data_IF_490026129305
#
_entry.id   IF_490026129305
#
_cell.length_a   1.000
_cell.length_b   1.000
_cell.length_c   1.000
_cell.angle_alpha   90.00
_cell.angle_beta   90.00
_cell.angle_gamma   90.00
#
_symmetry.space_group_name_H-M   'P 1'
#
loop_
_entity.id
_entity.type
_entity.pdbx_description
1 polymer ?
#
# COMPACT_ATOMS: atom_id res chain seq x y z
N UNK A 1 -20.17 16.52 -3.87
CA UNK A 1 -20.02 15.68 -4.98
C UNK A 1 -18.13 15.74 -4.80
N UNK A 2 -17.63 15.06 -4.05
CA UNK A 2 -16.18 15.19 -3.18
C UNK A 2 -15.20 14.19 -3.34
N UNK A 3 -16.31 12.38 -3.10
CA UNK A 3 -15.93 11.17 -2.08
C UNK A 3 -15.62 10.87 -3.40
N UNK A 4 -16.11 10.65 -4.95
CA UNK A 4 -15.52 9.73 -6.17
C UNK A 4 -14.42 10.17 -6.41
N UNK A 5 -13.79 11.08 -6.47
CA UNK A 5 -12.63 11.65 -7.04
C UNK A 5 -11.48 11.35 -6.63
N UNK A 6 -11.44 11.04 -4.83
CA UNK A 6 -10.58 11.06 -4.28
C UNK A 6 -10.62 9.57 -4.50
N UNK A 7 -11.68 8.52 -4.39
CA UNK A 7 -11.17 6.71 -4.63
C UNK A 7 -11.13 6.77 -5.94
N UNK A 8 -10.76 6.96 -6.93
CA UNK A 8 -10.91 7.15 -8.09
C UNK A 8 -9.24 7.77 -8.69
N UNK A 9 -9.00 8.69 -8.02
CA UNK A 9 -7.41 8.81 -7.94
C UNK A 9 -6.24 8.03 -7.11
N UNK A 10 -7.15 7.69 -5.75
CA UNK A 10 -6.59 6.52 -4.83
C UNK A 10 -5.85 5.11 -5.85
N UNK A 11 -7.12 4.79 -6.33
CA UNK A 11 -7.24 3.32 -7.25
C UNK A 11 -5.95 3.37 -8.49
N UNK A 12 -6.06 4.80 -9.44
CA UNK A 12 -5.17 4.92 -10.40
C UNK A 12 -3.65 5.04 -9.93
N UNK A 13 -3.64 5.88 -8.74
CA UNK A 13 -1.88 5.45 -8.04
C UNK A 13 -1.89 4.36 -7.08
N UNK A 14 -2.22 3.66 -6.88
CA UNK A 14 -2.18 1.93 -5.93
C UNK A 14 -1.73 1.42 -7.87
N UNK A 15 -2.49 1.13 -8.70
CA UNK A 15 -2.45 0.49 -9.95
C UNK A 15 -1.16 0.87 -10.75
N UNK A 16 -0.51 2.18 -10.52
CA UNK A 16 0.66 2.34 -10.90
C UNK A 16 2.03 1.31 -10.32
N UNK A 17 1.71 1.75 -9.19
CA UNK A 17 3.09 0.82 -7.73
C UNK A 17 2.51 -0.75 -8.26
N UNK A 18 1.27 -1.09 -8.73
CA UNK A 18 1.03 -2.91 -8.61
C UNK A 18 1.45 -2.86 -10.50
N UNK A 19 1.38 -1.60 -11.34
CA UNK A 19 2.35 -1.94 -12.94
C UNK A 19 4.06 -2.03 -12.66
N UNK A 20 4.56 -0.79 -11.89
CA UNK A 20 5.92 -1.63 -11.25
C UNK A 20 6.22 -2.70 -10.63
N UNK A 21 5.50 -3.17 -9.96
CA UNK A 21 5.81 -4.79 -9.54
C UNK A 21 5.37 -5.76 -10.79
N UNK A 22 4.37 -5.85 -11.32
CA UNK A 22 4.44 -7.01 -12.48
C UNK A 22 5.40 -6.43 -13.47
N UNK A 23 6.29 -5.70 -13.63
CA UNK A 23 7.44 -4.79 -14.56
C UNK A 23 8.48 -5.44 -13.74
N UNK A 24 9.08 -5.55 -12.66
CA UNK A 24 10.04 -6.46 -12.19
C UNK A 24 9.43 -7.73 -12.24
N UNK A 25 8.47 -8.38 -12.17
CA UNK A 25 8.28 -9.67 -11.70
C UNK A 25 8.38 -10.52 -13.84
N UNK A 26 8.14 -9.40 -14.55
CA UNK A 26 8.19 -9.70 -15.85
C UNK A 26 9.95 -9.66 -16.34
N UNK A 27 10.94 -8.87 -15.53
CA UNK A 27 12.46 -9.20 -15.43
C UNK A 27 12.92 -10.38 -14.98
N UNK A 28 12.38 -10.95 -14.07
CA UNK A 28 12.27 -12.21 -13.67
C UNK A 28 12.97 -12.13 -11.98
N UNK A 29 12.63 -11.11 -11.74
CA UNK A 29 12.68 -11.10 -10.06
C UNK A 29 11.55 -12.29 -9.37
N UNK A 30 11.72 -12.64 -8.13
CA UNK A 30 11.17 -13.40 -7.24
C UNK A 30 9.97 -12.46 -6.56
N UNK A 31 8.97 -13.27 -6.88
CA UNK A 31 7.62 -12.38 -6.12
C UNK A 31 7.41 -11.87 -4.68
N UNK A 32 8.12 -13.38 -4.35
CA UNK A 32 8.65 -13.14 -2.59
C UNK A 32 9.32 -11.64 -2.56
N UNK A 33 10.48 -11.51 -3.36
CA UNK A 33 11.44 -10.36 -3.20
C UNK A 33 10.60 -9.15 -3.22
N UNK A 34 9.72 -8.91 -4.84
CA UNK A 34 9.17 -8.20 -5.12
C UNK A 34 8.31 -7.57 -3.82
N UNK A 35 7.32 -8.43 -3.44
CA UNK A 35 6.46 -8.44 -2.18
C UNK A 35 7.42 -8.09 -0.68
N UNK A 36 7.92 -8.10 -0.40
CA UNK A 36 9.27 -7.52 0.58
C UNK A 36 9.43 -6.37 -0.08
N UNK A 37 10.36 -6.11 -1.40
CA UNK A 37 10.50 -4.29 -1.53
C UNK A 37 9.54 -3.57 -1.39
N UNK A 38 8.30 -4.12 -1.96
CA UNK A 38 6.99 -3.69 -2.01
C UNK A 38 7.22 -2.59 -0.29
N UNK A 39 6.87 -3.52 0.73
CA UNK A 39 6.55 -3.19 1.99
C UNK A 39 7.50 -2.62 2.12
N UNK A 40 8.71 -2.57 2.42
CA UNK A 40 9.74 -1.88 2.78
C UNK A 40 10.11 -0.07 2.02
N UNK A 41 9.67 -0.67 0.45
CA UNK A 41 9.13 0.82 0.26
C UNK A 41 8.23 2.08 0.40
N UNK A 42 6.86 1.42 1.29
CA UNK A 42 6.32 1.81 1.51
C UNK A 42 6.65 2.02 3.07
N UNK A 43 7.27 1.28 4.10
CA UNK A 43 7.31 1.66 5.07
C UNK A 43 8.55 3.06 4.97
N UNK A 44 9.33 2.98 3.89
CA UNK A 44 10.63 4.36 3.42
C UNK A 44 9.94 5.27 3.40
N UNK A 45 9.07 5.70 2.78
CA UNK A 45 8.06 6.63 2.18
C UNK A 45 7.35 7.18 3.51
N UNK A 46 6.47 6.07 4.13
CA UNK A 46 5.16 6.61 5.35
C UNK A 46 6.85 6.90 6.25
N UNK A 47 7.89 6.51 6.60
CA UNK A 47 8.49 7.41 7.46
C UNK A 47 9.43 8.59 7.05
N UNK A 48 9.07 9.02 5.68
CA UNK A 48 10.01 10.56 5.19
C UNK A 48 8.41 11.38 5.34
N UNK A 49 7.54 10.85 4.70
CA UNK A 49 6.16 11.28 5.33
C UNK A 49 5.78 12.09 6.71
N UNK A 50 5.47 11.12 7.28
CA UNK A 50 5.24 11.31 8.72
C UNK A 50 6.36 11.74 9.69
N UNK A 51 8.01 11.33 9.80
CA UNK A 51 8.48 11.49 10.30
C UNK A 51 9.39 13.12 10.11
N UNK A 52 8.90 13.68 9.13
CA UNK A 52 9.70 14.88 8.62
C UNK A 52 11.23 14.85 9.12
N UNK A 53 12.10 16.01 9.65
CA UNK A 53 13.68 15.70 9.60
C UNK A 53 14.24 15.29 10.76
N UNK A 54 13.44 14.41 11.29
CA UNK A 54 13.81 12.96 12.61
C UNK A 54 14.56 11.96 11.77
N UNK A 55 13.57 11.67 10.27
CA UNK A 55 14.10 10.46 9.84
C UNK A 55 13.71 9.00 10.23
N UNK A 56 12.91 9.02 11.29
CA UNK A 56 12.83 7.88 11.05
C UNK A 56 11.25 7.96 12.57
N UNK A 57 10.76 6.86 12.96
CA UNK A 57 9.02 6.85 13.89
C UNK A 57 9.61 6.39 14.97
N UNK A 58 9.28 7.56 15.67
CA UNK A 58 9.04 6.69 17.13
C UNK A 58 8.24 5.80 17.82
N UNK A 59 7.82 5.12 18.48
CA UNK A 59 7.44 3.56 18.70
C UNK A 59 5.42 4.11 18.36
N UNK A 60 5.17 5.06 18.69
CA UNK A 60 4.06 5.18 18.47
C UNK A 60 3.43 5.91 17.30
N UNK A 61 3.90 6.04 16.50
CA UNK A 61 4.19 5.89 15.54
C UNK A 61 4.29 5.45 14.60
N UNK A 62 5.04 3.93 14.61
CA UNK A 62 5.60 2.73 14.08
C UNK A 62 3.84 1.86 13.92
N UNK A 63 3.21 2.07 15.48
CA UNK A 63 1.97 1.40 15.82
C UNK A 63 0.72 1.97 15.00
N UNK A 64 0.76 3.21 15.09
CA UNK A 64 0.01 3.73 14.43
C UNK A 64 0.07 3.80 12.84
N UNK A 65 0.90 3.90 12.08
CA UNK A 65 0.63 2.85 10.69
C UNK A 65 1.02 1.19 10.51
N UNK A 66 1.31 0.59 11.46
CA UNK A 66 0.58 -0.38 11.35
C UNK A 66 -0.65 -0.59 11.50
N UNK A 67 -1.44 -0.11 12.14
CA UNK A 67 -2.71 0.27 12.56
C UNK A 67 -3.47 0.47 11.44
N UNK A 68 -2.83 1.44 10.46
CA UNK A 68 -3.80 1.88 9.57
C UNK A 68 -3.30 0.63 8.40
N UNK A 69 -2.14 0.18 8.34
CA UNK A 69 -1.93 -0.91 6.97
C UNK A 69 -2.94 -1.94 7.58
N UNK A 70 -3.24 -2.17 8.82
CA UNK A 70 -4.66 -3.39 9.06
C UNK A 70 -5.48 -3.06 8.15
N UNK A 71 -6.17 -1.49 8.71
CA UNK A 71 -7.60 -1.28 8.39
C UNK A 71 -7.53 -1.28 6.71
N UNK A 72 -6.53 -0.98 6.40
CA UNK A 72 -6.61 -0.72 4.65
C UNK A 72 -6.87 -2.45 4.21
N UNK A 73 -5.73 -2.92 4.74
CA UNK A 73 -5.88 -4.41 3.97
C UNK A 73 -7.13 -5.25 4.35
N UNK A 74 -7.99 -4.92 5.84
CA UNK A 74 -8.90 -5.57 6.28
C UNK A 74 -9.97 -5.34 5.12
N UNK A 75 -10.33 -3.77 5.06
CA UNK A 75 -11.38 -3.08 3.99
C UNK A 75 -10.70 -3.89 2.13
N UNK A 76 -9.98 -3.92 1.89
CA UNK A 76 -9.27 -4.76 0.31
C UNK A 76 -10.06 -6.06 0.71
N UNK A 77 -9.78 -6.75 1.54
CA UNK A 77 -10.44 -8.44 2.14
C UNK A 77 -11.81 -8.22 1.88
N UNK A 78 -12.53 -7.88 2.31
CA UNK A 78 -13.67 -7.01 2.48
C UNK A 78 -14.26 -7.01 1.05
N UNK A 79 -13.79 -6.02 0.43
CA UNK A 79 -14.23 -5.88 -1.33
C UNK A 79 -14.33 -7.17 -1.58
N UNK A 80 -12.93 -7.60 -1.77
CA UNK A 80 -12.55 -8.42 -2.65
C UNK A 80 -13.74 -9.83 -2.38
N UNK A 81 -14.20 -10.11 -1.25
CA UNK A 81 -15.05 -10.93 -0.47
C UNK A 81 -16.51 -10.64 -1.21
N UNK A 82 -16.71 -9.47 -0.70
CA UNK A 82 -18.07 -9.04 -1.90
C UNK A 82 -18.23 -9.67 -3.46
N UNK A 83 -16.89 -9.39 -4.35
CA UNK A 83 -17.27 -9.38 -5.22
C UNK A 83 -17.30 -10.81 -5.67
N UNK A 84 -16.53 -11.99 -5.23
CA UNK A 84 -16.31 -13.24 -5.34
C UNK A 84 -17.68 -13.85 -4.87
N UNK A 85 -18.28 -13.10 -4.16
CA UNK A 85 -19.74 -13.68 -3.77
C UNK A 85 -21.14 -13.65 -5.01
N UNK A 86 -20.81 -12.25 -5.49
CA UNK A 86 -21.92 -11.64 -6.69
C UNK A 86 -21.08 -12.32 -7.88
N UNK A 87 -20.11 -13.25 -8.01
CA UNK A 87 -19.34 -14.00 -9.25
C UNK A 87 -19.87 -15.47 -9.03
#
# INVERSE_FOLDING_TARGET
MAKKNTRDEHNKVTTQFIDLANQLKDKGHDIELIAAALMSASGIYTTYTVAGDQGYLQQAGVDKVAARYKENLTYIQEVKKAAAKAS
#
